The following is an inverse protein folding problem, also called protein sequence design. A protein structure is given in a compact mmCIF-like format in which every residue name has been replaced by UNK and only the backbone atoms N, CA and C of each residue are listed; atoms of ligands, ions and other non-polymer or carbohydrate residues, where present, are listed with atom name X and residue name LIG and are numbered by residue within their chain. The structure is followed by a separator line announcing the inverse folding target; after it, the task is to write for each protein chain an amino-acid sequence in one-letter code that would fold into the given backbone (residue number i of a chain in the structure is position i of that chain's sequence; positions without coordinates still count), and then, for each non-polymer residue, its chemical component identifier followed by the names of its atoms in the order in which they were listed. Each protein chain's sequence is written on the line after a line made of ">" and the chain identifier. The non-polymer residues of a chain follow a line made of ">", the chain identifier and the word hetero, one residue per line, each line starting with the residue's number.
data_IF_011441887291
#
_entry.id   IF_011441887291
#
_cell.length_a   1.000
_cell.length_b   1.000
_cell.length_c   1.000
_cell.angle_alpha   90.00
_cell.angle_beta   90.00
_cell.angle_gamma   90.00
#
_symmetry.space_group_name_H-M   'P 1'
#
loop_
_entity.id
_entity.type
_entity.pdbx_description
1 polymer ?
#
# COMPACT_ATOMS: atom_id res chain seq x y z
N UNK A 1 23.90 -25.43 -17.19
CA UNK A 1 24.31 -25.76 -19.12
C UNK A 1 24.35 -23.93 -19.31
N UNK A 2 25.84 -23.65 -19.81
CA UNK A 2 25.89 -22.19 -20.18
C UNK A 2 25.50 -22.10 -21.27
N UNK A 3 24.50 -21.13 -21.91
CA UNK A 3 24.28 -20.50 -22.85
C UNK A 3 25.73 -19.76 -23.39
N UNK A 4 26.95 -20.58 -24.35
CA UNK A 4 27.66 -19.86 -25.07
C UNK A 4 27.51 -19.11 -26.37
N UNK A 5 27.98 -18.16 -26.15
CA UNK A 5 27.38 -16.89 -27.64
C UNK A 5 28.29 -17.38 -28.13
N UNK A 6 27.77 -18.38 -29.42
CA UNK A 6 28.44 -18.26 -30.97
C UNK A 6 28.35 -16.63 -31.87
N UNK A 7 29.70 -16.09 -31.86
CA UNK A 7 29.83 -15.14 -33.48
C UNK A 7 29.93 -16.20 -34.37
N UNK A 8 28.69 -15.39 -34.74
CA UNK A 8 28.75 -15.43 -36.05
C UNK A 8 29.54 -14.55 -37.06
N UNK A 9 30.83 -14.89 -37.48
CA UNK A 9 31.92 -14.15 -38.61
C UNK A 9 31.15 -14.06 -39.86
N UNK A 10 31.29 -13.50 -40.84
CA UNK A 10 31.41 -12.71 -41.76
C UNK A 10 30.56 -12.78 -43.14
N UNK A 11 30.00 -12.53 -44.05
CA UNK A 11 30.18 -12.67 -45.27
C UNK A 11 29.92 -10.31 -45.54
N UNK A 12 31.23 -9.93 -45.92
CA UNK A 12 30.97 -8.94 -46.48
C UNK A 12 30.09 -8.35 -47.86
N UNK A 13 28.85 -7.60 -47.82
CA UNK A 13 28.58 -7.19 -48.73
C UNK A 13 29.13 -5.60 -48.57
N UNK A 14 29.88 -5.43 -49.84
CA UNK A 14 30.30 -3.62 -50.22
C UNK A 14 28.87 -3.61 -50.12
N UNK A 15 28.58 -2.53 -49.58
CA UNK A 15 27.25 -1.56 -49.27
C UNK A 15 27.59 -0.14 -49.74
N UNK A 16 27.66 0.13 -50.90
CA UNK A 16 27.62 1.86 -51.15
C UNK A 16 27.57 2.68 -49.93
N UNK A 17 27.83 3.23 -49.38
CA UNK A 17 28.18 4.54 -48.57
C UNK A 17 26.75 5.80 -49.24
N UNK A 18 26.12 5.62 -49.16
CA UNK A 18 24.89 6.70 -49.39
C UNK A 18 25.36 7.47 -48.13
N UNK A 19 24.88 8.50 -48.46
CA UNK A 19 25.58 10.06 -47.63
C UNK A 19 24.10 10.02 -46.73
N UNK A 20 23.67 9.33 -45.35
CA UNK A 20 22.48 9.19 -44.92
C UNK A 20 23.04 10.69 -44.14
N UNK A 21 21.89 11.66 -44.68
CA UNK A 21 21.76 13.47 -44.22
C UNK A 21 21.70 13.14 -42.47
N UNK A 22 22.13 13.36 -41.50
CA UNK A 22 21.80 12.62 -39.90
C UNK A 22 20.69 13.53 -40.18
N UNK A 23 19.49 12.97 -40.26
CA UNK A 23 18.10 13.57 -39.78
C UNK A 23 18.25 13.36 -38.37
N UNK A 24 18.67 14.50 -37.55
CA UNK A 24 18.13 14.30 -36.08
C UNK A 24 16.66 14.40 -35.70
N UNK A 25 16.38 13.43 -35.88
CA UNK A 25 14.68 12.92 -35.67
C UNK A 25 14.85 12.75 -34.06
N UNK A 26 15.08 13.64 -33.68
CA UNK A 26 15.15 13.51 -31.92
C UNK A 26 13.74 13.28 -31.75
N UNK A 27 13.33 12.09 -31.04
CA UNK A 27 12.03 11.58 -30.39
C UNK A 27 11.97 12.11 -28.93
N UNK A 28 11.62 13.30 -28.99
CA UNK A 28 11.86 13.57 -27.14
C UNK A 28 10.66 12.87 -26.37
N UNK A 29 11.39 12.43 -25.26
CA UNK A 29 11.12 11.58 -24.23
C UNK A 29 9.38 11.99 -23.79
N UNK A 30 8.59 11.70 -23.88
CA UNK A 30 7.11 11.94 -23.94
C UNK A 30 6.92 12.59 -22.24
N UNK A 31 7.79 12.27 -21.26
CA UNK A 31 8.35 12.68 -20.18
C UNK A 31 7.22 12.34 -18.68
N UNK A 32 6.26 11.51 -18.79
CA UNK A 32 4.56 11.28 -17.96
C UNK A 32 5.14 9.21 -18.16
N UNK A 33 5.30 8.93 -17.15
CA UNK A 33 4.69 7.77 -16.58
C UNK A 33 3.41 7.32 -16.65
N UNK A 34 3.13 5.74 -16.74
CA UNK A 34 1.85 5.75 -16.30
C UNK A 34 0.75 6.63 -15.18
N UNK A 35 -0.61 6.52 -15.51
CA UNK A 35 -1.24 6.67 -14.23
C UNK A 35 -1.11 6.23 -12.93
N UNK A 36 -0.86 7.17 -11.93
CA UNK A 36 -0.83 6.69 -10.71
C UNK A 36 -2.13 6.47 -10.14
N UNK A 37 -3.68 5.74 -10.88
CA UNK A 37 -4.32 5.07 -10.39
C UNK A 37 -4.81 4.19 -11.29
N UNK A 38 -5.36 2.81 -11.13
CA UNK A 38 -5.98 1.77 -11.65
C UNK A 38 -7.67 1.99 -11.16
N UNK A 39 -8.69 1.19 -11.76
CA UNK A 39 -9.81 1.37 -11.58
C UNK A 39 -10.69 0.60 -12.55
N UNK A 40 -11.29 -0.22 -11.41
CA UNK A 40 -12.23 -1.39 -12.16
C UNK A 40 -13.30 -1.41 -11.65
N UNK A 41 -14.32 -2.67 -11.84
CA UNK A 41 -15.41 -2.88 -11.43
C UNK A 41 -14.91 -4.33 -10.89
N UNK A 42 -16.06 -4.53 -9.30
CA UNK A 42 -15.81 -5.75 -8.81
C UNK A 42 -17.43 -6.04 -8.48
N UNK A 43 -18.15 -6.65 -8.77
CA UNK A 43 -19.50 -6.98 -8.71
C UNK A 43 -20.34 -5.58 -9.10
N UNK A 44 -21.17 -4.80 -8.18
CA UNK A 44 -22.14 -3.90 -8.80
C UNK A 44 -21.21 -2.68 -8.33
N UNK A 45 -19.65 -2.74 -7.61
CA UNK A 45 -18.90 -1.62 -6.89
C UNK A 45 -18.15 -1.15 -8.47
N UNK A 46 -17.60 0.16 -7.98
CA UNK A 46 -16.13 0.63 -9.04
C UNK A 46 -14.93 1.05 -7.87
N UNK A 47 -14.35 0.00 -8.22
CA UNK A 47 -12.88 0.49 -6.59
C UNK A 47 -11.94 1.13 -7.74
N UNK A 48 -11.16 2.15 -7.51
CA UNK A 48 -10.21 2.95 -8.13
C UNK A 48 -8.98 3.08 -6.75
N UNK A 49 -7.60 1.87 -7.37
CA UNK A 49 -6.82 1.83 -6.27
C UNK A 49 -5.41 3.47 -6.70
N UNK A 50 -5.18 4.42 -5.91
CA UNK A 50 -4.73 5.59 -6.35
C UNK A 50 -3.12 5.61 -5.30
N UNK A 51 -2.06 5.95 -5.68
CA UNK A 51 -1.13 5.62 -5.48
C UNK A 51 -0.89 6.70 -4.31
N UNK A 52 -0.17 6.79 -3.15
CA UNK A 52 0.40 7.75 -2.90
C UNK A 52 2.11 7.79 -2.98
N UNK A 53 2.50 7.15 -3.72
CA UNK A 53 4.07 6.89 -4.34
C UNK A 53 4.78 6.08 -3.78
N UNK A 54 5.97 5.55 -4.17
CA UNK A 54 6.92 4.75 -3.34
C UNK A 54 7.46 5.29 -2.02
N UNK A 55 7.36 3.95 -1.31
CA UNK A 55 8.44 4.21 0.27
C UNK A 55 9.70 3.75 0.65
N UNK A 56 10.72 3.70 0.55
CA UNK A 56 11.61 3.61 0.48
C UNK A 56 12.00 3.23 1.84
N UNK A 57 12.14 1.89 1.84
CA UNK A 57 12.89 1.39 3.30
C UNK A 57 14.24 1.18 3.88
N UNK A 58 15.18 1.82 2.70
CA UNK A 58 16.62 1.51 2.46
C UNK A 58 16.75 0.02 2.90
N UNK A 59 17.85 -0.82 3.10
CA UNK A 59 18.11 -2.09 3.60
C UNK A 59 16.87 -2.96 4.44
N UNK A 60 16.68 -4.21 3.19
CA UNK A 60 15.69 -5.12 4.10
C UNK A 60 15.69 -5.81 5.04
N UNK A 61 17.00 -6.04 5.51
CA UNK A 61 17.55 -6.73 6.74
C UNK A 61 17.25 -5.95 7.72
N UNK A 62 17.62 -4.63 7.71
CA UNK A 62 17.23 -3.48 9.00
C UNK A 62 15.97 -3.57 9.37
N UNK A 63 14.31 -4.03 8.39
CA UNK A 63 12.79 -3.77 8.60
C UNK A 63 12.97 -4.97 8.75
N UNK A 64 13.08 -5.84 7.59
CA UNK A 64 12.76 -7.23 8.26
C UNK A 64 13.43 -8.34 8.82
N UNK A 65 12.66 -8.64 10.07
CA UNK A 65 14.09 -9.15 11.03
C UNK A 65 13.33 -10.75 11.90
N UNK A 66 14.24 -11.31 12.81
CA UNK A 66 13.89 -12.81 13.10
C UNK A 66 14.48 -13.86 11.97
N UNK A 67 15.32 -13.46 10.51
CA UNK A 67 15.25 -14.50 9.66
C UNK A 67 17.16 -14.82 10.36
N UNK A 68 17.59 -15.66 9.52
CA UNK A 68 19.16 -16.41 9.67
C UNK A 68 20.12 -14.91 8.64
N UNK A 69 20.96 -15.52 9.18
CA UNK A 69 22.01 -14.11 8.70
C UNK A 69 22.19 -14.20 7.31
N UNK A 70 21.78 -12.91 6.52
CA UNK A 70 21.65 -13.00 5.30
C UNK A 70 20.42 -13.64 4.04
N UNK A 71 19.75 -14.47 5.16
CA UNK A 71 18.86 -15.01 4.36
C UNK A 71 17.42 -13.63 3.83
N UNK A 72 17.03 -12.66 4.64
CA UNK A 72 16.71 -11.56 3.69
C UNK A 72 17.26 -11.28 2.42
N UNK A 73 18.25 -11.13 2.08
CA UNK A 73 19.35 -10.41 1.28
C UNK A 73 19.05 -11.80 0.30
N UNK A 74 19.37 -12.84 0.47
CA UNK A 74 19.33 -14.22 -0.35
C UNK A 74 17.61 -14.15 -0.86
N UNK A 75 16.73 -13.60 0.17
CA UNK A 75 14.75 -14.41 -0.41
C UNK A 75 14.89 -12.81 -1.71
N UNK A 76 15.68 -11.53 -1.55
CA UNK A 76 15.67 -10.10 -2.20
C UNK A 76 15.91 -10.78 -3.51
N UNK A 77 17.46 -11.18 -3.86
CA UNK A 77 18.10 -11.59 -4.67
C UNK A 77 17.57 -12.83 -5.70
N UNK A 78 16.89 -13.64 -5.21
CA UNK A 78 16.02 -14.86 -5.89
C UNK A 78 15.07 -14.36 -6.27
N UNK A 79 14.08 -13.44 -5.77
CA UNK A 79 12.95 -12.40 -6.45
C UNK A 79 13.56 -11.58 -6.94
N UNK A 80 15.01 -10.99 -7.60
CA UNK A 80 15.72 -10.08 -8.65
C UNK A 80 15.02 -8.32 -7.92
N UNK A 81 14.80 -8.16 -6.70
CA UNK A 81 15.38 -7.71 -5.99
C UNK A 81 16.26 -6.91 -5.31
N UNK A 82 16.53 -5.91 -5.32
CA UNK A 82 17.87 -4.76 -5.00
C UNK A 82 17.76 -5.24 -3.00
N UNK A 83 18.23 -5.24 -2.48
CA UNK A 83 17.94 -5.77 -1.14
C UNK A 83 18.50 -4.62 -0.64
N UNK A 84 19.36 -3.95 -0.73
CA UNK A 84 19.76 -2.79 -0.05
C UNK A 84 18.67 -1.24 -0.52
N UNK A 85 18.25 -1.56 -1.07
CA UNK A 85 17.03 -0.48 -1.63
C UNK A 85 15.42 -1.14 -1.50
N UNK A 86 14.44 -1.73 -0.13
CA UNK A 86 13.34 -2.39 -0.10
C UNK A 86 12.66 -1.24 -0.52
N UNK A 87 11.93 -1.48 -1.13
CA UNK A 87 10.67 -0.14 -1.65
C UNK A 87 9.20 -1.23 -1.83
N UNK A 88 8.69 -0.46 -0.67
CA UNK A 88 7.10 -0.59 -0.84
C UNK A 88 5.83 0.62 -1.71
N UNK A 89 4.99 -0.30 -1.94
CA UNK A 89 3.82 0.80 -2.95
C UNK A 89 3.28 1.50 -1.70
N UNK A 90 2.34 2.53 -1.95
CA UNK A 90 1.57 2.75 -1.24
C UNK A 90 0.08 3.10 -1.98
N UNK A 91 -0.66 1.75 -1.87
CA UNK A 91 -2.33 1.91 -2.80
C UNK A 91 -3.21 1.94 -1.86
N UNK A 92 -3.59 3.50 -1.71
CA UNK A 92 -4.94 3.72 -1.48
C UNK A 92 -6.22 3.56 -1.89
N UNK A 93 -6.89 2.94 -1.69
CA UNK A 93 -8.33 2.44 -2.25
C UNK A 93 -9.57 3.16 -2.02
N UNK A 94 -9.97 3.77 -2.86
CA UNK A 94 -11.51 3.95 -3.26
C UNK A 94 -12.53 3.68 -4.14
N UNK A 95 -13.72 3.11 -2.81
CA UNK A 95 -14.77 2.32 -3.41
C UNK A 95 -15.97 3.00 -3.41
N UNK A 96 -16.62 3.02 -4.28
CA UNK A 96 -17.55 3.66 -5.34
C UNK A 96 -19.02 2.56 -4.83
N UNK A 97 -19.79 2.51 -4.21
CA UNK A 97 -20.93 1.99 -3.91
C UNK A 97 -22.11 2.11 -4.89
N UNK A 98 -21.86 3.64 -5.22
CA UNK A 98 -23.10 4.64 -6.36
C UNK A 98 -23.76 4.66 -5.08
N UNK A 99 -23.89 4.58 -3.93
CA UNK A 99 -24.60 5.48 -2.31
C UNK A 99 -23.21 6.56 -1.84
N UNK A 100 -21.94 5.46 -1.52
CA UNK A 100 -20.97 6.24 -0.87
C UNK A 100 -19.70 6.57 -1.69
N UNK A 101 -18.83 7.17 -1.78
CA UNK A 101 -17.32 7.42 -2.12
C UNK A 101 -16.39 7.02 -0.83
N UNK A 102 -15.75 6.20 -0.51
CA UNK A 102 -15.00 5.21 0.81
C UNK A 102 -13.76 5.38 0.18
N UNK A 103 -12.85 6.07 1.12
CA UNK A 103 -11.30 6.11 1.11
C UNK A 103 -10.88 5.32 2.27
N UNK A 104 -10.09 4.05 1.70
CA UNK A 104 -9.32 3.39 3.02
C UNK A 104 -7.60 4.02 2.63
N UNK A 105 -7.51 4.50 3.87
CA UNK A 105 -6.26 4.85 4.30
C UNK A 105 -5.66 6.46 3.05
N UNK A 106 -4.98 7.17 3.44
CA UNK A 106 -5.25 8.53 3.07
C UNK A 106 -3.55 8.83 2.62
N UNK A 107 -2.70 8.03 2.73
CA UNK A 107 -1.06 8.47 2.86
C UNK A 107 -0.73 9.24 3.91
N UNK A 108 0.88 9.92 3.14
CA UNK A 108 1.62 10.37 3.92
C UNK A 108 1.44 12.12 4.17
N UNK A 109 0.31 12.27 3.22
CA UNK A 109 0.32 14.03 3.06
C UNK A 109 1.23 15.18 3.38
N UNK A 110 1.28 16.14 3.81
CA UNK A 110 2.08 17.25 3.64
C UNK A 110 2.19 17.79 5.74
N UNK A 111 1.00 17.26 6.38
CA UNK A 111 0.49 18.07 7.55
C UNK A 111 1.67 18.07 8.22
N UNK A 112 2.64 17.22 8.23
CA UNK A 112 3.90 16.87 9.30
C UNK A 112 5.27 18.28 9.09
N UNK A 113 5.16 18.73 8.25
CA UNK A 113 6.25 19.47 7.29
C UNK A 113 7.18 18.72 6.89
N UNK A 114 8.63 18.89 7.72
CA UNK A 114 9.71 17.99 7.35
C UNK A 114 9.50 16.27 7.97
N UNK A 115 8.36 16.13 8.64
CA UNK A 115 8.30 14.90 9.09
C UNK A 115 7.60 13.87 8.10
N UNK A 116 6.78 15.02 7.39
CA UNK A 116 6.15 14.06 5.99
C UNK A 116 7.11 13.95 4.68
N UNK A 117 8.50 14.17 5.25
CA UNK A 117 9.75 13.46 4.32
C UNK A 117 10.44 12.72 4.49
N UNK A 118 10.36 11.87 5.67
CA UNK A 118 11.15 10.77 6.57
C UNK A 118 11.24 9.49 5.70
N UNK A 119 10.40 9.31 4.78
CA UNK A 119 10.30 8.25 3.77
C UNK A 119 10.83 9.04 2.37
N UNK A 120 11.62 10.33 2.27
CA UNK A 120 12.14 11.04 0.87
C UNK A 120 10.84 11.56 0.37
N UNK A 121 10.85 11.89 -1.26
CA UNK A 121 9.82 12.85 -1.64
C UNK A 121 9.42 12.01 -2.56
N UNK A 122 8.72 10.98 -2.28
CA UNK A 122 8.51 10.20 -3.35
C UNK A 122 6.75 9.61 -3.42
N UNK A 123 6.66 9.81 -1.59
CA UNK A 123 5.51 9.71 -0.95
C UNK A 123 4.81 10.77 -1.17
N UNK A 124 3.36 10.92 -0.16
CA UNK A 124 2.16 12.07 -0.17
C UNK A 124 1.89 12.91 -1.42
N UNK A 125 1.34 11.54 -2.67
CA UNK A 125 1.12 11.53 -3.67
C UNK A 125 -0.49 11.88 -4.24
N UNK A 126 -1.11 11.21 -3.35
CA UNK A 126 -2.67 10.37 -2.71
C UNK A 126 -3.70 11.82 -3.31
N UNK A 127 -3.75 13.02 -2.70
CA UNK A 127 -4.62 14.03 -3.08
C UNK A 127 -4.21 14.14 -4.89
N UNK A 128 -3.02 14.81 -5.35
CA UNK A 128 -2.94 15.15 -6.86
C UNK A 128 -3.40 13.36 -7.52
N UNK A 129 -3.46 12.62 -7.24
CA UNK A 129 -3.25 11.69 -7.95
C UNK A 129 -4.78 10.77 -7.95
N UNK A 130 -5.30 11.47 -6.90
CA UNK A 130 -7.04 11.19 -6.64
C UNK A 130 -7.34 12.15 -7.87
N UNK A 131 -7.54 13.63 -7.90
CA UNK A 131 -7.72 14.36 -8.57
C UNK A 131 -7.50 13.88 -10.30
N UNK A 132 -6.47 13.68 -10.44
CA UNK A 132 -5.93 12.94 -11.66
C UNK A 132 -6.78 12.01 -12.01
N UNK A 133 -7.43 10.94 -11.00
CA UNK A 133 -8.29 10.21 -11.43
C UNK A 133 -9.81 10.95 -11.62
N UNK A 134 -10.12 11.75 -11.84
CA UNK A 134 -11.29 12.44 -11.80
C UNK A 134 -12.18 12.47 -10.47
N UNK A 135 -11.17 12.55 -9.07
CA UNK A 135 -12.21 12.16 -7.66
C UNK A 135 -12.00 13.58 -6.92
N UNK A 136 -12.64 14.41 -6.69
CA UNK A 136 -12.65 15.60 -6.37
C UNK A 136 -12.59 14.76 -4.22
N UNK A 137 -11.29 15.25 -3.57
CA UNK A 137 -11.61 14.76 -2.53
C UNK A 137 -12.41 15.30 -1.17
N UNK A 138 -12.56 16.48 -1.69
CA UNK A 138 -14.36 16.69 -1.23
C UNK A 138 -15.55 15.66 -0.95
N UNK A 139 -15.47 15.14 -2.49
CA UNK A 139 -16.69 14.16 -2.76
C UNK A 139 -16.42 13.13 -1.65
N UNK A 140 -15.83 12.73 -0.74
CA UNK A 140 -15.55 11.35 0.19
C UNK A 140 -16.38 11.51 1.23
N UNK A 141 -17.57 10.67 1.26
CA UNK A 141 -18.29 10.56 2.41
C UNK A 141 -17.46 9.85 3.58
N UNK A 142 -16.84 8.75 3.49
CA UNK A 142 -16.16 8.12 4.52
C UNK A 142 -14.74 8.04 4.17
N UNK A 143 -13.63 8.55 5.10
CA UNK A 143 -12.04 7.45 5.20
C UNK A 143 -12.29 7.11 6.10
N UNK A 144 -12.23 5.27 5.72
CA UNK A 144 -11.55 4.39 6.76
C UNK A 144 -10.10 3.67 6.77
N UNK A 145 -9.67 4.16 8.12
CA UNK A 145 -8.57 3.81 8.35
C UNK A 145 -8.21 2.43 8.76
N UNK A 146 -6.92 1.64 8.02
CA UNK A 146 -6.40 0.39 8.99
C UNK A 146 -6.38 0.62 10.25
N UNK A 147 -5.13 1.77 9.95
CA UNK A 147 -4.50 2.35 11.43
C UNK A 147 -3.94 3.71 11.31
N UNK A 148 -3.31 3.88 12.58
CA UNK A 148 -2.55 5.45 12.56
C UNK A 148 -0.99 5.63 12.39
N UNK A 149 -0.82 4.71 11.79
CA UNK A 149 0.70 5.25 10.99
C UNK A 149 0.88 6.44 9.82
N UNK A 150 1.63 7.23 9.82
CA UNK A 150 2.37 7.97 9.13
C UNK A 150 1.39 8.28 7.82
N UNK A 151 1.78 6.96 6.58
CA UNK A 151 1.74 7.05 5.84
C UNK A 151 0.18 6.16 5.33
N UNK A 152 -0.51 6.43 6.72
CA UNK A 152 -1.98 5.60 6.61
C UNK A 152 -3.60 7.15 6.88
N UNK A 153 -2.81 7.89 7.94
CA UNK A 153 -3.41 8.92 8.59
C UNK A 153 -2.74 10.60 8.35
N UNK A 154 -1.91 10.71 8.06
CA UNK A 154 -1.29 12.01 7.92
C UNK A 154 -2.07 12.98 6.27
N UNK A 155 -2.46 12.46 5.28
CA UNK A 155 -2.65 13.34 4.54
C UNK A 155 -4.57 13.95 4.92
N UNK A 156 -4.92 13.16 6.29
CA UNK A 156 -6.13 13.99 6.55
C UNK A 156 -6.28 15.23 6.81
N UNK A 157 -5.33 15.81 7.17
CA UNK A 157 -5.34 17.04 6.97
C UNK A 157 -4.05 17.87 6.60
N UNK A 158 -4.65 19.35 5.80
CA UNK A 158 -3.10 20.04 4.89
C UNK A 158 -2.06 20.11 6.36
N UNK A 159 -0.92 21.09 5.40
CA UNK A 159 -0.49 21.54 6.64
C UNK A 159 -0.20 23.04 7.45
N UNK A 160 -1.48 23.17 7.03
CA UNK A 160 -2.63 24.47 7.45
C UNK A 160 -3.05 23.70 8.60
N UNK A 161 -3.47 22.73 8.58
CA UNK A 161 -4.83 21.75 9.85
C UNK A 161 -6.10 21.68 9.44
N UNK A 162 -6.13 22.38 7.96
CA UNK A 162 -7.15 22.07 6.90
C UNK A 162 -7.28 20.95 6.61
N UNK A 163 -9.24 20.21 6.89
CA UNK A 163 -9.38 19.12 6.41
C UNK A 163 -9.60 18.74 4.97
N UNK A 164 -8.58 17.80 4.48
CA UNK A 164 -8.25 17.74 3.03
C UNK A 164 -9.80 16.86 2.39
N UNK A 165 -10.30 16.24 3.53
CA UNK A 165 -11.77 15.67 2.94
C UNK A 165 -13.05 16.06 4.20
N UNK A 166 -13.62 17.16 3.23
CA UNK A 166 -14.27 18.38 4.14
C UNK A 166 -15.53 17.69 4.80
N UNK A 167 -16.14 16.73 3.79
CA UNK A 167 -17.40 16.04 3.96
C UNK A 167 -17.34 14.74 4.73
N UNK A 168 -16.37 14.05 5.01
CA UNK A 168 -16.14 12.50 5.57
C UNK A 168 -16.25 12.58 6.95
N UNK A 169 -16.62 11.13 7.30
CA UNK A 169 -16.61 10.63 8.28
C UNK A 169 -15.20 9.95 8.71
N UNK A 170 -14.96 9.71 9.74
CA UNK A 170 -12.91 9.24 9.61
C UNK A 170 -13.53 7.90 10.44
N UNK A 171 -13.41 6.36 9.94
CA UNK A 171 -13.44 5.14 11.01
C UNK A 171 -12.08 4.73 11.66
N UNK A 172 -11.85 4.62 12.57
CA UNK A 172 -10.75 4.03 13.02
C UNK A 172 -11.05 3.00 14.18
N UNK A 173 -10.13 2.47 14.66
CA UNK A 173 -10.23 1.41 15.91
C UNK A 173 -10.40 2.01 16.95
N UNK A 174 -11.18 1.83 17.95
CA UNK A 174 -11.21 2.76 19.17
C UNK A 174 -9.26 2.42 19.89
N UNK A 175 -9.11 1.23 19.69
CA UNK A 175 -7.65 1.12 20.14
C UNK A 175 -6.84 1.47 19.63
N UNK A 176 -6.59 1.94 18.52
CA UNK A 176 -5.44 2.53 17.61
C UNK A 176 -5.90 3.77 17.80
N UNK A 177 -7.26 4.39 18.02
CA UNK A 177 -6.83 5.77 18.33
C UNK A 177 -6.43 6.13 19.47
N UNK A 178 -7.46 5.29 20.99
CA UNK A 178 -6.34 5.47 21.73
C UNK A 178 -4.92 5.34 22.09
N UNK A 179 -4.44 4.42 21.49
CA UNK A 179 -2.55 4.54 21.92
C UNK A 179 -1.87 5.30 20.63
N UNK A 180 -2.05 5.70 19.90
CA UNK A 180 -1.54 7.05 19.03
C UNK A 180 -2.35 8.45 19.22
N UNK A 181 -3.40 8.81 19.77
CA UNK A 181 -3.28 10.35 20.44
C UNK A 181 -2.93 9.66 21.54
N UNK A 182 -1.92 9.40 22.90
CA UNK A 182 -1.34 8.98 23.81
C UNK A 182 -0.38 9.66 23.97
N UNK A 183 0.34 10.63 24.23
CA UNK A 183 1.26 11.52 24.70
C UNK A 183 2.47 10.13 25.30
N UNK A 184 1.66 9.37 26.34
CA UNK A 184 2.58 8.53 27.11
C UNK A 184 3.43 6.85 26.24
N UNK A 185 2.84 7.22 24.92
CA UNK A 185 3.34 6.13 24.19
C UNK A 185 4.71 6.78 23.46
N UNK A 186 4.84 8.02 23.41
CA UNK A 186 5.66 8.60 22.76
C UNK A 186 7.35 8.09 23.97
N UNK A 187 7.66 6.84 23.53
CA UNK A 187 8.61 6.29 24.19
C UNK A 187 9.03 4.86 23.00
N UNK A 188 10.78 4.64 23.10
CA UNK A 188 10.89 3.60 22.35
C UNK A 188 11.73 4.13 21.38
N UNK A 189 11.63 3.86 19.77
CA UNK A 189 12.33 3.77 18.63
C UNK A 189 12.50 5.63 18.13
N UNK A 190 13.06 6.62 17.84
CA UNK A 190 12.98 7.71 17.54
C UNK A 190 11.91 8.28 16.60
N UNK A 191 11.43 7.24 16.15
CA UNK A 191 10.38 7.45 14.82
C UNK A 191 9.06 7.91 15.74
N UNK A 192 8.62 7.40 17.04
CA UNK A 192 7.54 7.18 17.73
C UNK A 192 6.70 8.86 17.89
N UNK A 193 7.80 9.29 18.51
CA UNK A 193 7.15 10.94 18.66
C UNK A 193 6.77 11.82 18.04
N UNK A 194 7.29 11.82 16.17
CA UNK A 194 6.61 12.33 15.20
C UNK A 194 5.09 11.62 14.77
N UNK A 195 5.38 10.23 15.26
CA UNK A 195 4.13 9.09 14.75
C UNK A 195 3.01 9.72 15.28
N UNK A 196 3.22 9.75 17.02
CA UNK A 196 2.47 9.54 17.39
C UNK A 196 1.51 11.63 17.51
N UNK A 197 2.56 11.98 17.19
CA UNK A 197 2.26 13.68 17.06
C UNK A 197 1.82 13.91 15.66
N UNK A 198 1.77 13.31 14.58
CA UNK A 198 1.10 13.12 13.35
C UNK A 198 -0.14 13.02 13.20
N UNK A 199 -0.38 11.73 14.14
CA UNK A 199 -1.67 11.03 14.30
C UNK A 199 -2.45 11.56 15.31
N UNK A 200 -1.91 12.58 16.25
CA UNK A 200 -2.36 13.82 17.16
C UNK A 200 -3.37 14.57 16.35
N UNK A 201 -2.37 15.37 15.41
CA UNK A 201 -2.85 16.24 14.50
C UNK A 201 -3.72 16.00 13.91
N UNK A 202 -4.18 14.80 12.64
CA UNK A 202 -4.78 14.41 11.86
C UNK A 202 -5.75 14.08 12.94
N UNK A 203 -5.76 13.04 13.52
CA UNK A 203 -6.96 12.42 13.63
C UNK A 203 -7.64 13.08 15.07
N UNK A 204 -7.45 14.56 15.89
CA UNK A 204 -8.14 15.27 16.60
C UNK A 204 -8.82 16.19 15.61
N UNK A 205 -8.54 16.67 14.06
CA UNK A 205 -8.71 17.81 13.48
C UNK A 205 -10.35 17.11 12.99
N UNK A 206 -10.81 15.49 12.92
CA UNK A 206 -11.85 15.32 12.81
C UNK A 206 -12.73 14.21 13.88
N UNK A 207 -12.25 14.47 15.40
CA UNK A 207 -12.86 14.19 16.58
C UNK A 207 -14.54 14.30 16.59
N UNK A 208 -15.18 15.35 15.90
CA UNK A 208 -16.22 15.63 15.78
C UNK A 208 -17.17 14.88 14.76
N UNK A 209 -16.12 13.92 13.78
CA UNK A 209 -16.68 12.90 13.13
C UNK A 209 -16.09 11.79 12.84
N UNK A 210 -15.91 11.58 14.10
CA UNK A 210 -15.05 10.50 14.75
C UNK A 210 -16.08 8.86 14.21
N UNK A 211 -16.00 8.14 13.45
CA UNK A 211 -16.74 6.31 14.13
C UNK A 211 -15.65 5.35 14.64
N UNK A 212 -15.95 4.75 15.78
CA UNK A 212 -15.14 3.76 16.16
C UNK A 212 -15.71 2.39 15.69
N UNK A 213 -14.65 1.63 15.13
CA UNK A 213 -14.94 0.68 14.56
C UNK A 213 -14.39 -0.59 15.51
N UNK A 214 -15.12 -2.03 15.07
CA UNK A 214 -14.81 -2.82 15.89
C UNK A 214 -15.34 -4.11 15.26
N UNK A 215 -14.49 -5.43 15.95
CA UNK A 215 -14.27 -6.48 15.15
C UNK A 215 -15.72 -6.88 14.68
N UNK A 216 -15.84 -7.46 13.37
CA UNK A 216 -17.23 -8.01 12.81
C UNK A 216 -17.92 -6.90 12.52
N UNK A 217 -18.02 -5.36 12.71
CA UNK A 217 -18.66 -4.43 12.77
C UNK A 217 -18.83 -4.30 10.92
N UNK A 218 -20.06 -4.06 10.48
CA UNK A 218 -20.16 -3.39 9.58
C UNK A 218 -20.23 -1.72 9.40
N UNK A 219 -18.84 -1.32 8.24
CA UNK A 219 -18.64 0.11 8.82
C UNK A 219 -19.91 0.92 8.00
N UNK A 220 -19.79 0.47 6.75
CA UNK A 220 -20.55 0.76 5.54
C UNK A 220 -21.24 -0.27 5.16
N UNK A 221 -22.22 -0.36 4.58
CA UNK A 221 -22.92 -1.14 3.58
C UNK A 221 -22.44 -2.12 3.06
N UNK A 222 -21.99 -3.42 3.04
CA UNK A 222 -20.72 -4.25 2.26
C UNK A 222 -19.87 -3.92 2.70
N UNK A 223 -18.92 -3.50 3.79
CA UNK A 223 -17.80 -3.01 4.44
C UNK A 223 -17.71 -3.74 5.58
N UNK A 224 -16.60 -5.22 5.92
CA UNK A 224 -16.72 -5.07 7.04
C UNK A 224 -15.61 -5.42 7.63
N UNK A 225 -15.51 -4.64 8.99
CA UNK A 225 -13.88 -4.76 9.65
C UNK A 225 -13.48 -5.81 10.28
N UNK A 226 -12.45 -6.39 10.26
CA UNK A 226 -11.69 -7.64 11.03
C UNK A 226 -10.39 -7.10 11.38
N UNK A 227 -10.71 -7.42 12.78
CA UNK A 227 -9.23 -7.07 13.71
C UNK A 227 -8.15 -8.00 13.27
N UNK A 228 -6.92 -6.86 13.34
CA UNK A 228 -5.85 -7.85 12.51
C UNK A 228 -4.58 -7.16 13.66
N UNK A 229 -4.28 -7.00 14.91
CA UNK A 229 -3.39 -6.70 15.42
C UNK A 229 -2.59 -7.22 15.47
N UNK A 230 -1.01 -6.02 15.66
CA UNK A 230 0.25 -6.39 16.24
C UNK A 230 1.08 -5.64 15.02
N UNK A 231 0.47 -5.24 14.20
CA UNK A 231 1.22 -3.94 13.48
C UNK A 231 1.08 -3.00 14.01
N UNK A 232 -0.10 -2.42 14.71
CA UNK A 232 -0.76 -1.81 15.16
C UNK A 232 -1.79 -2.06 16.52
N UNK A 233 -1.94 -1.95 17.62
CA UNK A 233 -2.76 -2.17 18.65
C UNK A 233 -3.82 -2.38 17.98
N UNK A 234 -4.35 -1.86 17.00
CA UNK A 234 -5.79 -1.50 17.23
C UNK A 234 -6.34 -1.61 15.11
N UNK A 235 -4.29 -2.46 14.51
CA UNK A 235 -5.11 -2.53 12.65
C UNK A 235 -5.92 -3.65 12.57
N UNK A 236 -7.13 -2.69 11.61
CA UNK A 236 -8.38 -3.63 11.17
C UNK A 236 -8.08 -4.01 9.85
N UNK A 237 -8.22 -5.01 8.99
CA UNK A 237 -8.02 -5.33 7.90
C UNK A 237 -9.74 -4.78 7.41
N UNK A 238 -10.51 -4.73 6.21
CA UNK A 238 -11.76 -5.00 6.23
C UNK A 238 -12.14 -5.94 4.39
N UNK A 239 -12.97 -6.58 4.65
CA UNK A 239 -13.67 -7.38 4.11
C UNK A 239 -15.05 -6.73 3.17
N UNK A 240 -14.93 -6.54 1.52
CA UNK A 240 -15.63 -5.92 0.43
C UNK A 240 -16.65 -6.42 -0.01
N UNK A 241 -17.76 -6.61 0.55
CA UNK A 241 -18.72 -7.74 -0.54
C UNK A 241 -19.94 -7.38 -1.24
N UNK A 242 -19.69 -7.90 -2.23
CA UNK A 242 -20.64 -7.36 -3.79
C UNK A 242 -21.16 -8.75 -4.64
N UNK A 243 -22.08 -8.92 -3.85
CA UNK A 243 -23.06 -10.21 -4.38
C UNK A 243 -22.58 -11.36 -3.78
N UNK A 244 -21.74 -12.23 -4.14
CA UNK A 244 -21.49 -13.64 -4.10
C UNK A 244 -19.27 -13.02 -3.42
N UNK A 245 -18.88 -12.11 -4.32
CA UNK A 245 -17.59 -11.80 -4.17
C UNK A 245 -17.24 -10.97 -3.27
N UNK A 246 -16.04 -11.53 -2.57
CA UNK A 246 -15.03 -10.83 -1.44
C UNK A 246 -13.66 -9.94 -2.15
N UNK A 247 -13.79 -8.74 -1.85
CA UNK A 247 -12.67 -8.41 -1.63
C UNK A 247 -12.02 -7.74 -0.40
N UNK A 248 -10.65 -8.22 -0.27
CA UNK A 248 -10.20 -7.91 1.68
C UNK A 248 -9.30 -6.62 1.11
N UNK A 249 -9.39 -5.43 2.14
CA UNK A 249 -8.44 -4.25 1.76
C UNK A 249 -6.99 -4.91 3.19
N UNK A 250 -6.63 -5.33 3.03
CA UNK A 250 -5.52 -5.76 3.92
C UNK A 250 -4.75 -4.31 4.88
N UNK A 251 -4.56 -3.29 4.60
CA UNK A 251 -3.77 -2.34 5.04
C UNK A 251 -2.46 -2.64 5.11
N UNK A 252 -1.69 -2.75 6.41
CA UNK A 252 -0.20 -3.58 7.14
C UNK A 252 -0.07 -4.99 7.35
N UNK A 253 -1.46 -5.62 6.85
CA UNK A 253 -0.90 -7.77 7.81
C UNK A 253 0.17 -7.50 6.82
N UNK A 254 1.02 -7.61 5.91
CA UNK A 254 2.10 -7.34 5.19
C UNK A 254 2.61 -6.66 4.10
N UNK A 255 3.82 -6.27 4.61
CA UNK A 255 4.64 -4.90 3.71
C UNK A 255 5.41 -5.73 2.76
N UNK A 256 5.61 -6.98 2.71
CA UNK A 256 6.60 -7.52 1.35
C UNK A 256 6.34 -8.86 0.97
N UNK A 257 5.49 -8.32 -0.46
CA UNK A 257 4.67 -9.50 -1.10
C UNK A 257 5.71 -10.86 -1.39
N UNK A 258 7.13 -10.88 -1.42
CA UNK A 258 7.63 -12.29 -1.20
C UNK A 258 8.74 -12.46 0.60
N UNK A 259 8.88 -11.53 1.18
CA UNK A 259 9.86 -11.90 2.13
C UNK A 259 7.94 -12.04 3.48
N UNK A 260 7.31 -11.58 3.38
CA UNK A 260 6.43 -11.61 4.78
C UNK A 260 5.18 -13.02 4.12
N UNK A 261 5.54 -13.10 2.95
CA UNK A 261 4.54 -14.26 1.96
C UNK A 261 4.99 -15.28 2.77
N UNK A 262 6.41 -15.68 1.95
CA UNK A 262 7.20 -17.00 2.33
C UNK A 262 7.56 -17.35 3.81
N UNK A 263 7.69 -16.32 4.27
CA UNK A 263 8.10 -16.37 5.96
C UNK A 263 7.15 -15.57 6.39
N UNK A 264 6.21 -15.71 6.66
CA UNK A 264 5.11 -15.19 7.69
C UNK A 264 5.33 -14.91 9.02
N UNK A 265 6.24 -15.98 9.51
CA UNK A 265 6.54 -15.50 11.00
C UNK A 265 8.17 -14.51 10.96
N UNK A 266 8.21 -13.46 9.79
CA UNK A 266 9.38 -13.01 10.26
C UNK A 266 8.65 -11.89 10.85
N UNK A 267 9.50 -10.89 11.66
CA UNK A 267 8.90 -9.85 12.25
C UNK A 267 9.14 -8.76 11.45
N UNK A 268 8.76 -7.48 11.84
CA UNK A 268 8.84 -6.23 11.10
C UNK A 268 9.38 -4.93 11.75
N UNK A 269 10.19 -4.48 11.67
CA UNK A 269 10.72 -3.20 13.08
C UNK A 269 10.12 -2.21 12.77
N UNK A 270 8.62 -2.29 12.62
CA UNK A 270 7.58 -0.91 12.67
C UNK A 270 6.65 -1.42 13.43
N UNK A 271 6.36 -2.92 13.83
CA UNK A 271 5.55 -3.18 14.05
C UNK A 271 5.28 -2.98 16.00
N UNK A 272 4.05 -2.67 16.22
CA UNK A 272 3.88 -2.05 17.49
C UNK A 272 3.91 -3.38 18.70
N UNK A 273 4.01 -4.76 18.06
CA UNK A 273 4.07 -5.88 18.60
C UNK A 273 4.30 -6.97 17.36
N UNK A 274 5.65 -6.84 17.00
CA UNK A 274 5.65 -7.71 16.05
C UNK A 274 5.38 -9.45 15.86
N UNK A 275 5.70 -10.09 17.54
CA UNK A 275 5.05 -11.21 17.48
C UNK A 275 3.99 -11.49 17.37
N UNK A 276 2.68 -10.48 18.17
CA UNK A 276 1.52 -10.79 17.59
C UNK A 276 1.05 -10.19 15.75
N UNK A 277 1.53 -9.59 15.50
CA UNK A 277 2.10 -9.39 14.10
C UNK A 277 2.24 -10.39 13.44
N UNK A 278 3.36 -11.08 13.56
CA UNK A 278 3.53 -12.62 12.84
C UNK A 278 2.43 -13.30 12.77
N UNK A 279 2.28 -13.67 14.35
CA UNK A 279 0.95 -14.65 13.93
C UNK A 279 -0.22 -14.27 14.08
N UNK A 280 -0.53 -12.90 13.44
CA UNK A 280 -2.08 -13.02 13.02
C UNK A 280 -1.64 -12.75 11.53
N UNK A 281 -0.58 -12.71 10.42
CA UNK A 281 -0.89 -12.23 9.54
C UNK A 281 -0.32 -13.87 9.03
N UNK A 282 0.33 -14.62 9.80
CA UNK A 282 -0.02 -16.41 9.01
C UNK A 282 -1.04 -16.94 9.08
N UNK A 283 -2.18 -16.40 10.53
CA UNK A 283 -3.53 -17.22 10.32
C UNK A 283 -4.18 -16.75 9.18
N UNK A 284 -4.13 -15.31 9.18
CA UNK A 284 -5.23 -14.86 7.82
C UNK A 284 -4.64 -14.93 6.32
N UNK A 285 -3.19 -15.39 6.22
CA UNK A 285 -2.84 -15.58 4.89
C UNK A 285 -3.28 -17.20 4.72
N UNK A 286 -2.75 -17.71 5.69
CA UNK A 286 -3.84 -19.23 5.90
C UNK A 286 -5.35 -19.21 5.58
N UNK A 287 -6.08 -18.10 5.80
CA UNK A 287 -7.36 -18.19 5.43
C UNK A 287 -7.52 -17.74 4.15
N UNK A 288 -6.69 -16.72 3.88
CA UNK A 288 -6.60 -16.32 2.20
C UNK A 288 -6.42 -16.75 1.50
N UNK A 289 -5.31 -18.05 1.54
CA UNK A 289 -5.02 -19.35 1.30
C UNK A 289 -6.02 -20.15 0.57
N UNK A 290 -6.97 -19.99 1.38
CA UNK A 290 -7.82 -21.66 1.74
C UNK A 290 -9.17 -20.46 0.90
N UNK A 291 -9.76 -19.39 1.31
CA UNK A 291 -11.10 -19.31 0.59
C UNK A 291 -11.21 -18.11 -0.49
N UNK A 292 -9.94 -17.69 -0.85
CA UNK A 292 -9.35 -17.26 -2.09
C UNK A 292 -10.14 -15.96 -2.10
N UNK A 293 -10.58 -15.31 -1.79
CA UNK A 293 -10.86 -13.78 -1.73
C UNK A 293 -10.02 -13.09 -2.71
N UNK A 294 -10.45 -11.84 -3.14
CA UNK A 294 -9.49 -11.23 -3.79
C UNK A 294 -9.00 -10.19 -2.45
N UNK A 295 -7.81 -9.77 -2.76
CA UNK A 295 -6.80 -9.12 -2.15
C UNK A 295 -6.51 -7.66 -2.94
N UNK A 296 -6.90 -6.65 -1.85
CA UNK A 296 -5.89 -5.53 -1.91
C UNK A 296 -4.89 -4.94 -0.95
N UNK A 297 -3.43 -4.98 -1.36
CA UNK A 297 -2.60 -4.88 0.17
C UNK A 297 -2.27 -3.43 -0.38
N UNK A 298 -1.99 -2.73 0.82
CA UNK A 298 -1.50 -1.45 0.67
C UNK A 298 -0.12 -1.19 0.36
N UNK A 299 1.03 -2.45 0.13
CA UNK A 299 2.48 -2.14 0.41
C UNK A 299 2.89 -3.15 -0.77
N UNK A 300 1.87 -3.67 -1.47
CA UNK A 300 2.30 -4.88 -2.64
C UNK A 300 2.78 -4.54 -4.09
N UNK A 301 3.51 -4.98 -4.62
CA UNK A 301 3.56 -3.87 -6.16
C UNK A 301 2.31 -3.72 -6.88
N UNK A 302 2.51 -2.17 -7.32
CA UNK A 302 1.10 -1.60 -8.33
C UNK A 302 0.15 -2.63 -9.15
N UNK A 303 -0.71 -2.64 -8.75
CA UNK A 303 -1.48 -1.71 -8.09
C UNK A 303 -2.16 -2.56 -6.90
N UNK A 304 -1.19 -3.87 -6.04
CA UNK A 304 -1.59 -4.01 -5.12
C UNK A 304 -2.57 -5.19 -4.64
N UNK A 305 -3.32 -5.00 -6.50
CA UNK A 305 -4.64 -6.30 -6.62
C UNK A 305 -3.88 -7.47 -6.90
N UNK A 306 -4.37 -8.53 -6.29
CA UNK A 306 -4.29 -10.16 -6.22
C UNK A 306 -5.02 -10.93 -5.53
N UNK A 307 -4.17 -12.41 -5.57
CA UNK A 307 -4.63 -13.55 -4.93
C UNK A 307 -3.03 -13.80 -3.87
N UNK A 308 -3.71 -14.75 -2.69
CA UNK A 308 -2.92 -15.17 -1.79
C UNK A 308 -2.83 -17.01 -2.01
N UNK A 309 -1.84 -17.38 -2.33
CA UNK A 309 -1.96 -18.65 -2.76
C UNK A 309 -0.96 -19.51 -1.54
N UNK A 310 -1.15 -20.99 -1.34
CA UNK A 310 -0.36 -21.91 -0.43
C UNK A 310 0.82 -22.14 -1.71
N UNK A 311 2.21 -21.63 -1.15
CA UNK A 311 3.56 -22.07 -1.76
C UNK A 311 4.53 -22.62 -0.57
N UNK A 312 4.65 -23.88 -0.55
CA UNK A 312 5.81 -24.51 0.29
C UNK A 312 5.33 -24.61 1.16
N UNK A 313 6.19 -23.38 2.22
CA UNK A 313 6.06 -23.58 3.57
C UNK A 313 5.44 -22.44 3.87
N UNK A 314 5.35 -21.24 2.60
CA UNK A 314 4.57 -20.32 3.20
C UNK A 314 3.63 -19.82 1.96
N UNK A 315 3.12 -18.84 1.33
CA UNK A 315 2.68 -18.34 0.77
C UNK A 315 3.19 -17.32 -0.55
N UNK A 316 2.51 -17.47 -1.51
CA UNK A 316 2.94 -16.83 -2.88
C UNK A 316 1.71 -15.74 -3.22
N UNK A 317 2.50 -14.70 -3.59
CA UNK A 317 1.55 -13.58 -4.11
C UNK A 317 1.44 -13.58 -5.82
N UNK A 318 -0.33 -14.19 -6.12
CA UNK A 318 -0.62 -14.03 -7.66
C UNK A 318 -1.43 -13.13 -7.92
N UNK A 319 -0.54 -11.84 -8.34
CA UNK A 319 -1.32 -10.60 -9.32
C UNK A 319 -2.49 -10.87 -10.17
N UNK A 320 -3.43 -10.30 -9.90
CA UNK A 320 -4.89 -9.89 -10.83
C UNK A 320 -4.34 -9.41 -12.34
N UNK A 321 -4.86 -10.08 -13.48
CA UNK A 321 -4.77 -9.61 -14.41
C UNK A 321 -5.46 -7.95 -14.69
N UNK A 322 -4.42 -7.18 -15.29
CA UNK A 322 -4.99 -5.82 -15.25
C UNK A 322 -6.23 -5.95 -16.42
N UNK A 323 -7.34 -5.42 -16.27
CA UNK A 323 -8.76 -5.61 -17.28
C UNK A 323 -8.65 -3.79 -17.23
N UNK A 324 -8.02 -3.64 -18.62
CA UNK A 324 -8.26 -2.47 -19.24
C UNK A 324 -9.25 -1.79 -20.02
N UNK A 325 -10.41 -3.10 -20.11
CA UNK A 325 -11.56 -3.01 -21.09
C UNK A 325 -12.72 -2.07 -20.01
N UNK A 326 -13.09 -2.85 -19.04
CA UNK A 326 -14.44 -3.06 -18.42
C UNK A 326 -14.96 -1.48 -18.04
N UNK A 327 -14.33 -0.62 -18.34
CA UNK A 327 -14.76 1.03 -17.97
C UNK A 327 -15.52 1.90 -19.64
N UNK A 328 -14.61 1.16 -21.13
CA UNK A 328 -14.72 1.57 -21.91
C UNK A 328 -16.37 1.93 -22.17
#
# INVERSE_FOLDING_TARGET
>A
MSIQRRALLGAGLAAAALPFARVEAAAPFVGRGAPAWYRFRFGDYEVTVVSDGALPLGKAEDSFVGAGPGEVNAMMRAALLDPANALLEQNAVILNTGRHLILFDTGMGDSMGAASQMFGPTTGRLLRNMRAAGIDPAQIDFVVLSHAHCDHCWALVDAQGNRNFPNAQVAISEADLAYWTNDANIRGPAFMEPFIRGAQKNLNAYRDRMVMVRDGAEVVPGVTAISAPGHTVGHTIYAIASGPRVLVYTGDLAHHHILLLQRPLLEFSFDTDPKVSAQTRARLLERFATDQPQVLSYHFPWPGLGNVVKAGQGYAWVPAPMDVTSLG
#
